data_IF_694760540540
#
_entry.id   IF_694760540540
#
_cell.length_a   1.000
_cell.length_b   1.000
_cell.length_c   1.000
_cell.angle_alpha   90.00
_cell.angle_beta   90.00
_cell.angle_gamma   90.00
#
_symmetry.space_group_name_H-M   'P 1'
#
loop_
_entity.id
_entity.type
_entity.pdbx_description
1 polymer ?
#
# COMPACT_ATOMS: atom_id res chain seq x y z
N UNK A 1 -7.01 9.05 -0.75
CA UNK A 1 -6.10 9.84 -0.01
C UNK A 1 -7.35 9.36 1.01
N UNK A 2 -7.91 9.83 1.49
CA UNK A 2 -8.98 9.32 2.62
C UNK A 2 -8.79 7.77 3.00
N UNK A 3 -9.45 6.91 1.98
CA UNK A 3 -9.39 5.86 2.53
C UNK A 3 -8.14 4.98 2.28
N UNK A 4 -6.76 5.45 1.77
CA UNK A 4 -4.94 5.02 1.83
C UNK A 4 -4.74 5.16 4.01
N UNK A 5 -4.99 6.46 4.27
CA UNK A 5 -4.95 7.00 5.41
C UNK A 5 -5.69 6.45 6.69
N UNK A 6 -7.12 6.19 6.39
CA UNK A 6 -7.84 4.88 6.85
C UNK A 6 -6.83 3.83 7.22
N UNK A 7 -7.28 2.75 5.96
CA UNK A 7 -6.46 1.88 6.13
C UNK A 7 -4.91 1.67 6.57
N UNK A 8 -4.09 2.79 6.35
CA UNK A 8 -3.00 2.76 7.03
C UNK A 8 -2.80 3.04 8.75
N UNK A 9 -3.99 3.63 9.41
CA UNK A 9 -4.51 4.02 10.71
C UNK A 9 -4.56 2.81 11.08
N UNK A 10 -5.64 2.14 10.57
CA UNK A 10 -6.46 0.80 11.45
C UNK A 10 -4.74 -0.29 10.95
N UNK A 11 -3.76 -0.19 10.06
CA UNK A 11 -2.90 -1.13 10.51
C UNK A 11 -1.93 -0.85 11.12
N UNK A 12 -1.52 0.38 11.69
CA UNK A 12 -1.05 1.09 12.50
C UNK A 12 -0.97 0.80 13.77
N UNK A 13 -2.83 0.86 14.17
CA UNK A 13 -3.26 -0.06 15.38
C UNK A 13 -3.17 -1.29 16.03
N UNK A 14 -3.91 -2.14 14.64
CA UNK A 14 -4.14 -3.42 15.08
C UNK A 14 -2.91 -4.79 14.64
N UNK A 15 -1.75 -4.19 14.31
CA UNK A 15 -1.15 -5.28 14.02
C UNK A 15 0.79 -4.34 14.09
N UNK A 16 0.57 -3.06 14.19
CA UNK A 16 2.07 -1.80 14.63
C UNK A 16 3.08 -1.90 13.85
N UNK A 17 2.00 -1.72 12.40
CA UNK A 17 3.17 -1.67 11.27
C UNK A 17 3.82 -0.31 11.36
N UNK A 18 5.04 0.00 11.40
CA UNK A 18 5.84 0.72 11.84
C UNK A 18 6.85 1.12 10.83
N UNK A 19 7.05 2.09 9.70
CA UNK A 19 8.49 2.29 8.78
C UNK A 19 9.41 2.87 9.21
N UNK A 20 10.41 1.76 9.30
CA UNK A 20 11.97 2.36 9.70
C UNK A 20 12.57 2.47 8.23
N UNK A 21 13.24 3.78 8.10
CA UNK A 21 13.64 3.95 6.72
C UNK A 21 15.44 4.21 7.37
N UNK A 22 16.15 3.62 6.77
CA UNK A 22 17.97 3.79 6.96
C UNK A 22 18.14 4.71 5.92
N UNK A 23 17.86 5.12 4.73
CA UNK A 23 17.74 6.07 4.30
C UNK A 23 16.49 6.64 3.56
N UNK A 24 15.71 7.48 3.75
CA UNK A 24 14.82 8.23 2.92
C UNK A 24 14.25 8.23 1.70
N UNK A 25 13.44 7.73 1.04
CA UNK A 25 13.58 7.55 -0.53
C UNK A 25 13.14 8.73 -1.09
N UNK A 26 14.57 9.04 -2.19
CA UNK A 26 14.49 9.87 -3.00
C UNK A 26 13.23 10.08 -4.21
N UNK A 27 12.21 11.02 -3.60
CA UNK A 27 10.59 11.11 -4.35
C UNK A 27 11.00 11.33 -6.12
N UNK A 28 12.05 11.70 -6.64
CA UNK A 28 12.24 12.68 -7.87
C UNK A 28 12.51 11.22 -8.71
N UNK A 29 12.82 10.56 -7.87
CA UNK A 29 13.07 9.08 -8.99
C UNK A 29 12.12 7.96 -9.39
N UNK A 30 12.15 7.36 -10.29
CA UNK A 30 11.28 5.85 -10.48
C UNK A 30 12.02 4.72 -9.09
N UNK A 31 11.05 4.16 -8.29
CA UNK A 31 11.57 3.32 -7.35
C UNK A 31 10.40 1.86 -7.87
N UNK A 32 11.41 0.45 -7.26
CA UNK A 32 10.28 -0.28 -7.21
C UNK A 32 10.40 -0.37 -5.83
N UNK A 33 9.14 -0.97 -4.84
CA UNK A 33 8.75 -1.66 -3.84
C UNK A 33 8.48 -2.86 -3.67
N UNK A 34 9.15 -4.11 -3.06
CA UNK A 34 8.43 -5.27 -2.84
C UNK A 34 8.72 -5.96 -1.59
N UNK A 35 7.65 -6.65 -1.45
CA UNK A 35 7.76 -7.52 0.14
C UNK A 35 8.12 -8.69 -0.12
N UNK A 36 8.24 -9.99 1.47
CA UNK A 36 8.41 -11.01 0.57
C UNK A 36 6.86 -11.23 0.45
N UNK A 37 6.70 -12.39 -0.17
CA UNK A 37 5.64 -12.72 -0.71
C UNK A 37 4.88 -13.73 -0.01
N UNK A 38 4.39 -13.07 1.07
CA UNK A 38 3.48 -14.13 2.39
C UNK A 38 2.14 -14.23 2.74
N UNK A 39 2.10 -12.79 2.31
CA UNK A 39 0.21 -12.38 2.45
C UNK A 39 -0.21 -11.36 1.60
N UNK A 40 -1.69 -11.20 1.19
CA UNK A 40 -2.10 -10.35 0.56
C UNK A 40 -2.03 -8.92 1.66
N UNK A 41 -2.13 -8.46 2.83
CA UNK A 41 -1.12 -7.33 3.50
C UNK A 41 -0.36 -7.09 2.86
N UNK A 42 0.75 -7.67 2.29
CA UNK A 42 2.43 -6.93 2.11
C UNK A 42 2.05 -5.91 1.34
N UNK A 43 1.11 -6.17 0.34
CA UNK A 43 0.76 -4.58 -0.58
C UNK A 43 0.10 -3.29 0.36
N UNK A 44 -0.81 -3.59 1.63
CA UNK A 44 -0.71 -3.29 2.51
C UNK A 44 -0.02 -2.06 3.56
N UNK A 45 0.85 -3.21 3.72
CA UNK A 45 1.85 -3.33 4.69
C UNK A 45 3.35 -2.00 4.15
N UNK A 46 3.65 -1.95 2.85
CA UNK A 46 3.91 -1.29 1.41
C UNK A 46 3.88 0.56 1.63
N UNK A 47 2.33 0.22 1.22
CA UNK A 47 1.67 1.46 1.42
C UNK A 47 1.33 2.23 2.79
N UNK A 48 1.57 1.62 3.40
CA UNK A 48 1.39 2.24 4.95
C UNK A 48 2.38 2.51 5.53
N UNK A 49 3.74 2.17 4.81
CA UNK A 49 5.21 2.16 4.97
C UNK A 49 5.60 4.06 4.26
N UNK A 50 5.12 3.81 3.03
CA UNK A 50 5.33 4.84 2.36
C UNK A 50 4.67 6.89 2.95
N UNK A 51 5.49 7.46 2.83
CA UNK A 51 5.02 8.80 3.02
C UNK A 51 3.29 8.88 2.19
N UNK A 52 2.78 10.54 2.34
CA UNK A 52 1.56 10.50 1.66
C UNK A 52 1.74 10.74 0.31
N UNK A 53 2.66 11.74 0.11
CA UNK A 53 3.70 12.34 -1.09
C UNK A 53 3.69 10.54 -2.42
N UNK A 54 3.95 9.41 -1.64
CA UNK A 54 4.48 8.67 -2.23
C UNK A 54 3.64 8.12 -2.94
N UNK A 55 2.46 7.69 -1.82
CA UNK A 55 1.37 6.86 -1.75
C UNK A 55 0.80 7.33 -3.11
N UNK A 56 0.57 8.69 -3.68
CA UNK A 56 -0.66 9.28 -4.66
C UNK A 56 0.06 8.22 -6.45
N UNK A 57 1.60 8.45 -6.12
CA UNK A 57 2.12 8.07 -7.63
C UNK A 57 2.35 6.47 -7.80
N UNK A 58 2.30 5.91 -6.01
CA UNK A 58 2.69 4.60 -5.92
C UNK A 58 1.29 3.45 -7.01
N UNK A 59 1.64 2.64 -8.13
CA UNK A 59 1.01 1.60 -8.32
C UNK A 59 1.43 0.32 -7.88
N UNK A 60 0.46 -0.40 -7.23
CA UNK A 60 0.61 -2.03 -6.74
C UNK A 60 0.09 -2.35 -8.15
N UNK A 61 0.69 -3.67 -8.27
CA UNK A 61 -0.03 -4.51 -9.41
C UNK A 61 0.45 -6.02 -8.71
N UNK A 62 -0.32 -6.04 -7.74
CA UNK A 62 -0.28 -7.28 -6.55
C UNK A 62 -1.73 -7.63 -6.66
N UNK A 63 -2.04 -9.27 -6.83
CA UNK A 63 -2.81 -10.12 -6.39
C UNK A 63 -4.23 -9.60 -6.99
N UNK A 64 -4.53 -9.69 -8.06
CA UNK A 64 -5.99 -9.52 -8.96
C UNK A 64 -6.51 -10.32 -8.77
N UNK A 65 -6.24 -11.00 -8.81
CA UNK A 65 -7.37 -12.38 -8.07
C UNK A 65 -7.59 -12.70 -7.02
N UNK A 66 -7.00 -12.12 -6.02
CA UNK A 66 -8.14 -11.83 -4.36
C UNK A 66 -8.31 -9.95 -4.56
N UNK A 67 -7.86 -9.36 -4.89
CA UNK A 67 -8.01 -7.94 -4.78
C UNK A 67 -9.04 -7.82 -6.03
N UNK A 68 -9.69 -8.66 -6.86
CA UNK A 68 -10.93 -8.55 -7.62
C UNK A 68 -11.37 -9.34 -7.98
N UNK A 69 -11.90 -9.92 -6.30
CA UNK A 69 -12.66 -11.33 -5.89
C UNK A 69 -13.65 -10.52 -5.68
N UNK A 70 -14.44 -9.75 -5.32
CA UNK A 70 -15.51 -8.76 -5.34
C UNK A 70 -15.59 -7.99 -4.98
N UNK A 71 -16.91 -6.66 -5.52
CA UNK A 71 -16.72 -5.84 -5.48
C UNK A 71 -16.17 -4.49 -4.42
N UNK A 72 -16.67 -4.91 -3.16
CA UNK A 72 -15.91 -4.21 -2.30
C UNK A 72 -14.19 -4.49 -2.08
N UNK A 73 -13.71 -5.43 -2.32
CA UNK A 73 -12.30 -5.59 -2.50
C UNK A 73 -11.85 -4.43 -4.08
N UNK A 74 -12.09 -5.06 -4.80
CA UNK A 74 -11.96 -4.26 -5.83
C UNK A 74 -12.01 -2.45 -5.82
N UNK A 75 -13.14 -2.00 -5.12
CA UNK A 75 -12.83 -0.58 -4.72
C UNK A 75 -12.31 -0.19 -4.20
N UNK A 76 -11.38 -1.02 -2.56
CA UNK A 76 -10.50 -0.76 -1.98
C UNK A 76 -9.06 -1.25 -2.94
N UNK A 77 -9.31 -1.81 -3.70
CA UNK A 77 -8.03 -1.68 -4.28
C UNK A 77 -7.60 -0.91 -5.49
N UNK A 78 -8.80 -0.32 -6.25
CA UNK A 78 -8.84 0.64 -7.06
C UNK A 78 -8.75 2.49 -6.25
N UNK A 79 -9.39 2.77 -5.47
CA UNK A 79 -9.63 3.63 -4.92
C UNK A 79 -8.81 4.09 -3.47
N UNK A 80 -8.55 3.13 -3.08
CA UNK A 80 -7.77 3.30 -1.75
C UNK A 80 -6.22 2.88 -2.22
N UNK A 81 -5.61 1.99 -3.18
CA UNK A 81 -4.61 1.58 -3.03
C UNK A 81 -3.83 1.99 -4.12
N UNK A 82 -4.99 2.38 -5.48
CA UNK A 82 -4.77 3.06 -6.57
C UNK A 82 -3.78 1.80 -7.80
N UNK A 83 -4.51 0.87 -7.50
CA UNK A 83 -3.80 -0.50 -7.73
C UNK A 83 -4.32 -0.24 -9.69
N UNK A 84 -3.37 -0.81 -10.31
CA UNK A 84 -2.98 -0.71 -11.71
C UNK A 84 -4.03 -2.45 -12.68
#
# INVERSE_FOLDING_TARGET
MWISNALTSVLRVLIGVTARWESPPDLTRQRIYFANHTSHMDTLAIIAALPADARVNVRPVAAADYWGKNAFLSYISQKGLNAV
#
